data_IF_623070582916
#
_entry.id   IF_623070582916
#
_cell.length_a   1.000
_cell.length_b   1.000
_cell.length_c   1.000
_cell.angle_alpha   90.00
_cell.angle_beta   90.00
_cell.angle_gamma   90.00
#
_symmetry.space_group_name_H-M   'P 1'
#
loop_
_entity.id
_entity.type
_entity.pdbx_description
1 polymer ?
#
# COMPACT_ATOMS: atom_id res chain seq x y z
N UNK A 1 17.68 -21.39 -12.06
CA UNK A 1 17.16 -20.97 -11.14
C UNK A 1 15.81 -20.32 -10.84
N UNK A 2 15.14 -20.78 -9.70
CA UNK A 2 13.83 -20.43 -9.12
C UNK A 2 13.14 -19.00 -10.20
N UNK A 3 12.64 -19.11 -11.17
CA UNK A 3 11.84 -17.91 -11.81
C UNK A 3 11.62 -16.82 -10.48
N UNK A 4 12.27 -15.50 -10.71
CA UNK A 4 12.14 -14.17 -10.40
C UNK A 4 10.44 -13.87 -10.33
N UNK A 5 10.54 -13.21 -9.56
CA UNK A 5 8.97 -12.74 -9.82
C UNK A 5 8.76 -10.92 -10.54
N UNK A 6 8.40 -11.13 -11.69
CA UNK A 6 8.87 -9.06 -12.15
C UNK A 6 8.02 -8.66 -11.84
N UNK A 7 7.27 -8.24 -10.81
CA UNK A 7 6.79 -7.66 -9.97
C UNK A 7 7.68 -7.00 -8.79
N UNK A 8 8.33 -7.66 -8.51
CA UNK A 8 9.63 -7.48 -7.24
C UNK A 8 10.94 -7.31 -7.73
N UNK A 9 11.43 -7.58 -9.54
CA UNK A 9 12.54 -7.43 -9.87
C UNK A 9 12.59 -6.69 -11.19
N UNK A 10 13.05 -5.72 -10.60
CA UNK A 10 13.25 -4.72 -12.05
C UNK A 10 14.30 -4.78 -13.03
N UNK A 11 13.97 -5.90 -13.87
CA UNK A 11 14.73 -6.21 -15.26
C UNK A 11 13.69 -6.36 -16.00
N UNK A 12 14.13 -6.26 -17.19
CA UNK A 12 13.48 -6.82 -18.43
C UNK A 12 14.31 -7.17 -19.60
N UNK A 13 14.44 -7.51 -20.55
CA UNK A 13 15.51 -8.30 -21.66
C UNK A 13 16.72 -6.95 -21.56
N UNK A 14 16.20 -5.97 -21.82
CA UNK A 14 17.08 -4.75 -22.81
C UNK A 14 17.73 -4.01 -21.48
N UNK A 15 16.94 -4.20 -20.14
CA UNK A 15 17.71 -3.56 -18.75
C UNK A 15 17.34 -3.48 -17.57
N UNK A 16 18.04 -3.76 -16.85
CA UNK A 16 17.62 -4.20 -15.54
C UNK A 16 18.77 -3.49 -14.11
N UNK A 17 18.21 -3.55 -13.11
CA UNK A 17 18.86 -2.95 -11.95
C UNK A 17 19.98 -3.31 -11.85
N UNK A 18 21.28 -2.82 -11.55
CA UNK A 18 22.37 -2.88 -11.37
C UNK A 18 22.81 -3.89 -10.49
N UNK A 19 22.27 -3.34 -9.22
CA UNK A 19 22.38 -4.57 -8.02
C UNK A 19 21.68 -5.96 -8.47
N UNK A 20 21.11 -6.21 -9.48
CA UNK A 20 20.95 -7.92 -10.36
C UNK A 20 21.77 -8.38 -11.00
N UNK A 21 23.11 -7.49 -11.32
CA UNK A 21 23.86 -8.65 -11.83
C UNK A 21 25.10 -9.66 -11.66
N UNK A 22 24.53 -10.73 -12.65
CA UNK A 22 24.58 -11.76 -12.13
C UNK A 22 23.56 -12.73 -11.90
N UNK A 23 22.64 -12.31 -11.24
CA UNK A 23 21.13 -13.18 -11.07
C UNK A 23 20.25 -13.06 -12.05
N UNK A 24 20.20 -12.06 -13.21
CA UNK A 24 19.16 -11.75 -14.19
C UNK A 24 20.21 -11.95 -15.69
N UNK A 25 19.72 -11.98 -16.95
CA UNK A 25 20.12 -11.64 -17.95
C UNK A 25 19.32 -10.39 -18.52
N UNK A 26 19.99 -9.67 -18.95
CA UNK A 26 20.14 -8.26 -19.69
C UNK A 26 20.57 -7.57 -20.29
N UNK A 27 20.01 -6.85 -21.39
CA UNK A 27 21.57 -5.95 -22.34
C UNK A 27 22.31 -4.95 -21.57
N UNK A 28 21.89 -4.55 -20.90
CA UNK A 28 22.37 -3.45 -20.40
C UNK A 28 21.82 -3.32 -18.32
N UNK A 29 22.61 -2.82 -17.74
CA UNK A 29 22.45 -2.79 -16.17
C UNK A 29 22.76 -1.57 -15.59
N UNK A 30 21.88 -0.82 -15.13
CA UNK A 30 21.83 0.66 -14.60
C UNK A 30 21.62 0.81 -13.17
N UNK A 31 22.52 1.76 -12.55
CA UNK A 31 21.94 2.36 -11.30
C UNK A 31 20.61 3.06 -11.18
N UNK A 32 19.75 2.57 -10.27
CA UNK A 32 18.95 3.27 -9.93
C UNK A 32 19.12 4.83 -9.55
N UNK A 33 17.70 5.76 -10.23
CA UNK A 33 17.95 7.41 -9.55
C UNK A 33 16.81 7.23 -9.00
N UNK A 34 17.28 7.37 -7.78
CA UNK A 34 15.86 8.00 -6.23
C UNK A 34 15.66 9.12 -7.02
N UNK A 35 14.11 9.01 -6.75
CA UNK A 35 13.18 10.46 -6.65
C UNK A 35 12.16 10.28 -5.26
N UNK A 36 11.25 11.35 -4.92
CA UNK A 36 10.22 10.96 -3.90
C UNK A 36 9.08 11.68 -4.43
N UNK A 37 7.76 11.02 -4.18
CA UNK A 37 6.70 10.98 -4.46
C UNK A 37 6.40 12.32 -4.36
N UNK A 38 5.36 13.32 -4.86
CA UNK A 38 5.41 14.65 -4.53
C UNK A 38 3.59 14.75 -4.70
N UNK A 39 2.90 13.95 -5.69
CA UNK A 39 1.75 14.13 -5.71
C UNK A 39 0.82 12.99 -4.73
N UNK A 40 -0.42 13.37 -3.77
CA UNK A 40 -1.25 12.61 -3.25
C UNK A 40 -1.29 11.04 -3.06
N UNK A 41 -1.23 10.58 -4.75
CA UNK A 41 -1.28 9.18 -4.84
C UNK A 41 -0.73 9.24 -6.34
N UNK A 42 0.04 8.60 -6.83
CA UNK A 42 0.31 8.17 -8.30
C UNK A 42 0.97 6.68 -8.84
N UNK A 43 -0.03 6.19 -9.84
CA UNK A 43 -0.48 5.49 -10.13
C UNK A 43 0.53 4.42 -10.57
N UNK A 44 1.29 3.22 -10.09
CA UNK A 44 1.88 2.41 -11.09
C UNK A 44 1.15 1.16 -12.25
N UNK A 45 1.61 1.43 -13.18
CA UNK A 45 1.09 0.67 -14.29
C UNK A 45 2.00 -0.24 -14.87
N UNK A 46 1.48 -0.80 -15.65
CA UNK A 46 1.99 -1.82 -16.45
C UNK A 46 2.66 -1.52 -17.83
N UNK A 47 2.71 -0.19 -18.31
CA UNK A 47 2.77 -0.04 -19.80
C UNK A 47 2.81 1.89 -19.56
N UNK A 48 3.70 2.56 -19.79
CA UNK A 48 3.97 3.80 -19.99
C UNK A 48 2.49 4.54 -20.69
N UNK A 49 1.27 4.38 -20.54
CA UNK A 49 0.38 4.51 -21.33
C UNK A 49 -0.77 5.20 -20.15
N UNK A 50 -1.53 6.15 -19.91
CA UNK A 50 -2.81 6.49 -19.09
C UNK A 50 -3.78 5.73 -19.20
N UNK A 51 -4.27 5.05 -20.08
CA UNK A 51 -4.80 4.07 -20.38
C UNK A 51 -4.61 2.48 -19.82
N UNK A 52 -3.05 2.31 -19.51
CA UNK A 52 -3.18 1.02 -19.32
C UNK A 52 -3.50 0.52 -18.16
N UNK A 53 -3.59 -0.59 -17.66
CA UNK A 53 -4.50 -1.06 -15.96
C UNK A 53 -3.44 -0.32 -14.92
N UNK A 54 -3.97 -0.08 -14.04
CA UNK A 54 -2.88 0.56 -12.80
C UNK A 54 -3.04 -1.01 -12.36
N UNK A 55 -1.58 -1.36 -11.19
CA UNK A 55 -1.66 -2.50 -10.64
C UNK A 55 -1.48 -1.98 -9.45
N UNK A 56 -0.58 -0.89 -8.82
CA UNK A 56 -0.25 -0.63 -7.70
C UNK A 56 -0.33 1.28 -7.67
N UNK A 57 -0.21 1.46 -6.11
CA UNK A 57 -0.03 3.45 -6.40
C UNK A 57 1.32 3.56 -5.22
N UNK A 58 1.99 4.42 -5.45
CA UNK A 58 2.76 5.47 -4.75
C UNK A 58 2.04 6.37 -3.85
N UNK A 59 2.10 6.23 -2.60
CA UNK A 59 1.99 7.34 -2.10
C UNK A 59 2.54 8.99 -1.60
N UNK A 60 2.02 9.88 -0.87
CA UNK A 60 3.14 10.86 -1.01
C UNK A 60 3.90 10.50 -0.13
N UNK A 61 5.07 11.19 -0.55
CA UNK A 61 6.54 11.08 0.07
C UNK A 61 6.89 9.16 -0.22
N UNK A 62 6.84 8.58 -0.45
CA UNK A 62 7.35 7.45 -1.15
C UNK A 62 8.18 7.88 -2.13
N UNK A 63 9.67 6.77 -1.90
CA UNK A 63 10.47 6.54 -2.80
C UNK A 63 10.23 5.83 -4.21
N UNK A 64 10.91 6.43 -4.75
CA UNK A 64 11.01 5.60 -6.35
C UNK A 64 12.27 5.14 -6.75
N UNK A 65 12.45 4.12 -7.08
CA UNK A 65 13.70 3.81 -7.92
C UNK A 65 13.79 3.67 -9.52
N UNK A 66 14.31 4.96 -10.28
CA UNK A 66 14.09 4.95 -11.59
C UNK A 66 15.47 4.28 -12.16
N UNK A 67 14.75 3.67 -13.22
CA UNK A 67 15.84 2.80 -14.01
C UNK A 67 15.37 3.41 -15.39
N UNK A 68 14.33 3.87 -15.81
CA UNK A 68 14.56 4.85 -17.41
C UNK A 68 13.36 5.68 -17.43
N UNK A 69 13.72 6.55 -18.17
CA UNK A 69 12.28 7.51 -18.45
C UNK A 69 12.51 7.88 -20.43
N UNK A 70 10.81 7.67 -20.42
CA UNK A 70 10.58 7.75 -21.57
C UNK A 70 9.70 8.25 -21.74
N UNK A 71 9.20 9.50 -22.52
CA UNK A 71 8.34 9.97 -23.02
C UNK A 71 7.10 10.75 -21.82
N UNK A 72 7.56 11.18 -20.46
CA UNK A 72 7.00 11.64 -19.20
C UNK A 72 6.51 10.38 -18.34
N UNK A 73 6.80 9.28 -18.95
CA UNK A 73 6.94 8.42 -17.71
C UNK A 73 8.29 7.93 -17.16
N UNK A 74 8.45 6.92 -16.08
CA UNK A 74 9.85 6.49 -15.90
C UNK A 74 9.29 5.24 -15.04
N UNK A 75 9.65 4.35 -15.56
CA UNK A 75 10.36 2.88 -15.68
C UNK A 75 11.07 2.74 -13.91
N UNK A 76 10.85 1.84 -12.94
CA UNK A 76 11.21 1.93 -11.65
C UNK A 76 10.70 1.00 -10.25
N UNK A 77 10.57 1.02 -9.68
CA UNK A 77 10.36 0.33 -8.24
C UNK A 77 10.65 1.01 -6.94
N UNK A 78 9.18 0.82 -6.38
CA UNK A 78 8.42 1.38 -5.23
C UNK A 78 9.88 1.04 -4.62
N UNK A 79 10.28 1.67 -3.21
CA UNK A 79 10.99 2.00 -2.33
C UNK A 79 10.41 0.96 -1.36
N UNK A 80 8.99 0.96 -0.49
CA UNK A 80 7.93 0.68 0.07
C UNK A 80 8.05 -0.75 0.32
N UNK A 81 7.63 -1.29 -1.04
CA UNK A 81 7.54 -3.05 -1.08
C UNK A 81 8.42 -3.68 -2.32
N UNK A 82 8.94 -2.74 -2.94
CA UNK A 82 9.76 -3.27 -3.90
C UNK A 82 8.92 -3.45 -5.68
N UNK A 83 7.68 -3.06 -5.20
CA UNK A 83 6.55 -3.04 -6.65
C UNK A 83 7.51 -2.74 -7.68
N UNK A 84 7.50 -3.08 -9.26
CA UNK A 84 7.88 -2.95 -10.26
C UNK A 84 7.10 -2.04 -11.06
N UNK A 85 7.03 -0.79 -12.04
CA UNK A 85 6.27 -0.85 -12.84
C UNK A 85 6.33 0.89 -13.62
N UNK A 86 5.45 1.23 -14.11
CA UNK A 86 5.40 2.42 -14.71
C UNK A 86 4.91 3.66 -13.96
N UNK A 87 5.40 4.80 -13.88
CA UNK A 87 4.93 5.97 -12.94
C UNK A 87 4.74 7.37 -14.13
N UNK A 88 3.57 8.34 -13.92
CA UNK A 88 4.29 9.54 -14.43
C UNK A 88 5.27 10.43 -14.31
N UNK A 89 6.21 10.98 -14.68
CA UNK A 89 7.27 11.07 -14.11
C UNK A 89 6.84 12.81 -13.29
N UNK A 90 6.00 13.36 -13.83
CA UNK A 90 5.40 14.31 -13.01
C UNK A 90 4.78 14.21 -11.66
N UNK A 91 4.66 12.94 -11.05
CA UNK A 91 4.28 12.76 -10.29
C UNK A 91 5.82 12.25 -8.83
N UNK A 92 6.64 12.64 -9.33
CA UNK A 92 8.10 12.49 -8.58
C UNK A 92 9.12 13.71 -8.49
N UNK A 93 10.19 14.33 -7.46
CA UNK A 93 10.54 15.42 -7.45
C UNK A 93 12.16 14.71 -7.58
N UNK A 94 12.54 15.36 -8.34
CA UNK A 94 14.48 14.86 -7.66
C UNK A 94 15.27 15.57 -6.19
N UNK A 95 14.55 16.38 -5.87
CA UNK A 95 14.62 17.10 -4.54
C UNK A 95 14.18 16.14 -3.31
N UNK A 96 15.46 15.21 -3.25
CA UNK A 96 15.42 13.91 -1.77
C UNK A 96 14.94 14.58 -0.72
N UNK A 97 14.50 13.93 0.44
CA UNK A 97 14.00 14.64 1.58
C UNK A 97 13.83 13.04 2.14
N UNK A 98 14.28 12.91 3.80
CA UNK A 98 14.27 11.51 4.39
C UNK A 98 12.57 12.32 5.18
N UNK A 99 11.71 11.42 5.36
CA UNK A 99 10.61 12.14 6.12
C UNK A 99 11.18 12.05 7.55
N UNK A 100 10.26 12.68 8.15
CA UNK A 100 9.87 12.78 9.53
C UNK A 100 9.36 12.17 10.35
N UNK A 101 8.26 11.97 9.59
CA UNK A 101 6.58 11.78 10.34
C UNK A 101 5.50 10.93 9.04
N UNK A 102 4.85 10.32 9.36
CA UNK A 102 3.86 9.72 9.07
C UNK A 102 2.44 10.52 9.20
N UNK A 103 1.08 10.51 8.32
CA UNK A 103 -0.17 10.48 8.20
C UNK A 103 -0.36 8.59 9.04
N UNK A 104 -0.88 9.25 10.49
CA UNK A 104 -1.84 8.20 11.51
C UNK A 104 -2.67 8.17 11.18
N UNK A 105 -4.06 9.21 10.60
CA UNK A 105 -5.05 9.02 10.34
C UNK A 105 -5.59 8.51 9.22
N UNK A 106 -6.79 8.27 8.85
CA UNK A 106 -7.08 7.62 7.83
C UNK A 106 -7.18 8.55 6.47
N UNK A 107 -7.42 9.87 6.74
CA UNK A 107 -7.01 10.87 5.37
C UNK A 107 -6.93 11.98 6.36
N UNK A 108 -5.99 13.14 5.45
CA UNK A 108 -5.94 14.65 5.86
C UNK A 108 -5.67 16.01 5.11
N UNK A 109 -5.89 17.23 5.20
CA UNK A 109 -5.62 17.87 4.02
C UNK A 109 -4.63 18.92 4.35
N UNK A 110 -3.62 19.23 3.59
CA UNK A 110 -2.93 20.53 3.82
C UNK A 110 -3.41 21.92 3.16
N UNK A 111 -2.53 22.12 3.78
CA UNK A 111 -3.59 23.72 3.41
C UNK A 111 -2.25 24.90 2.94
N UNK A 112 -2.53 26.24 2.43
CA UNK A 112 -1.64 26.99 1.65
C UNK A 112 -1.04 27.66 2.79
N UNK A 113 -1.61 27.84 4.32
CA UNK A 113 -1.22 28.38 5.65
C UNK A 113 -1.65 27.99 6.34
N UNK A 114 -1.56 28.17 7.87
CA UNK A 114 -1.64 27.26 9.28
C UNK A 114 -2.63 28.07 9.54
N UNK A 115 -3.67 27.70 8.74
CA UNK A 115 -5.46 28.39 9.02
C UNK A 115 -6.31 27.00 7.98
N UNK A 116 -7.31 26.27 8.97
CA UNK A 116 -8.11 25.21 8.35
C UNK A 116 -9.22 26.02 7.23
N UNK A 117 -9.04 27.34 7.43
CA UNK A 117 -10.21 27.71 6.64
C UNK A 117 -9.71 28.03 5.06
N UNK A 118 -8.36 27.91 4.82
CA UNK A 118 -7.63 28.51 3.44
C UNK A 118 -7.75 27.59 2.68
N UNK A 119 -6.90 27.89 1.62
CA UNK A 119 -7.14 26.94 0.21
C UNK A 119 -6.56 25.37 0.67
N UNK A 120 -7.29 23.90 0.65
CA UNK A 120 -6.34 22.91 0.33
C UNK A 120 -5.48 23.15 -0.36
N UNK A 121 -4.41 22.41 -0.56
CA UNK A 121 -3.15 22.20 -1.23
C UNK A 121 -3.06 20.59 -1.92
N UNK A 122 -3.40 19.49 -0.95
CA UNK A 122 -3.60 18.03 -1.11
C UNK A 122 -4.78 17.25 0.18
N UNK A 123 -4.78 16.04 -0.38
CA UNK A 123 -5.72 15.33 0.37
C UNK A 123 -4.92 13.78 0.41
N UNK A 124 -4.27 13.94 1.66
CA UNK A 124 -3.22 12.94 2.06
C UNK A 124 -4.02 11.60 2.42
N UNK A 125 -3.34 10.65 2.42
CA UNK A 125 -3.44 9.28 3.01
C UNK A 125 -3.01 8.58 3.91
N UNK A 126 -3.56 8.15 5.03
CA UNK A 126 -2.80 6.64 6.14
C UNK A 126 -1.69 6.64 5.16
N UNK A 127 -0.34 6.35 5.86
CA UNK A 127 0.97 6.04 5.91
C UNK A 127 1.38 6.75 5.18
N UNK A 128 1.03 7.71 4.00
CA UNK A 128 2.16 8.86 3.35
C UNK A 128 2.89 9.83 4.22
N UNK A 129 4.15 9.91 3.51
CA UNK A 129 5.18 10.24 4.81
C UNK A 129 5.88 11.28 4.25
N UNK A 130 6.05 12.35 5.45
CA UNK A 130 6.03 13.97 4.83
C UNK A 130 7.84 14.23 6.19
N UNK A 131 8.39 15.25 5.54
CA UNK A 131 8.95 16.23 6.28
C UNK A 131 8.75 17.46 6.86
N UNK A 132 8.76 17.31 7.98
CA UNK A 132 7.99 18.79 8.34
C UNK A 132 9.46 19.51 8.99
N UNK A 133 9.09 20.76 8.71
CA UNK A 133 10.06 21.72 8.47
C UNK A 133 10.15 22.63 9.79
N UNK A 134 8.36 23.46 9.86
CA UNK A 134 8.37 24.00 11.48
C UNK A 134 6.73 23.66 11.56
N UNK A 135 6.42 24.63 12.93
CA UNK A 135 5.66 24.47 13.91
C UNK A 135 4.66 25.54 13.66
N UNK A 136 3.26 25.62 13.78
CA UNK A 136 2.60 27.10 14.33
C UNK A 136 1.46 26.22 15.03
N UNK A 137 1.34 26.86 16.39
CA UNK A 137 0.25 26.39 16.67
C UNK A 137 -0.23 24.93 16.69
N UNK A 138 -1.40 24.28 15.99
CA UNK A 138 -1.67 22.98 15.93
C UNK A 138 -1.23 22.51 14.53
N UNK A 139 -0.36 23.28 13.73
CA UNK A 139 -0.22 23.16 12.41
C UNK A 139 1.62 23.12 12.32
N UNK A 140 1.53 21.98 11.33
CA UNK A 140 2.73 21.68 11.20
C UNK A 140 3.57 22.07 9.35
N UNK A 141 4.37 22.86 9.14
CA UNK A 141 4.66 22.97 7.41
C UNK A 141 5.22 21.68 7.05
N UNK A 142 5.50 21.41 6.42
CA UNK A 142 5.70 19.89 5.33
C UNK A 142 6.65 20.64 4.02
N UNK A 143 7.53 19.80 3.46
CA UNK A 143 7.91 20.08 2.33
C UNK A 143 7.22 19.89 1.58
N UNK A 144 7.23 20.57 0.39
CA UNK A 144 6.51 20.66 -0.60
C UNK A 144 4.87 20.43 -0.89
N UNK A 145 4.48 20.74 0.26
CA UNK A 145 3.31 20.35 0.53
C UNK A 145 1.96 21.39 1.45
N UNK A 146 2.69 22.09 1.94
CA UNK A 146 1.77 23.23 3.11
C UNK A 146 1.87 22.61 4.37
N UNK A 147 0.35 23.27 5.03
CA UNK A 147 0.62 23.10 6.46
C UNK A 147 -0.62 21.91 6.69
N UNK A 148 -0.44 21.41 7.86
CA UNK A 148 -0.98 19.73 7.60
C UNK A 148 -1.36 20.09 9.55
N UNK A 149 -2.38 19.31 9.94
CA UNK A 149 -3.02 19.40 11.63
C UNK A 149 -1.62 18.69 12.19
N UNK A 150 -1.40 18.64 12.86
CA UNK A 150 -0.31 18.10 13.81
C UNK A 150 -0.89 16.96 14.34
N UNK A 151 -2.17 16.51 14.96
CA UNK A 151 -2.47 15.53 15.62
C UNK A 151 -2.99 14.62 14.53
N UNK A 152 -2.57 14.18 13.62
CA UNK A 152 -2.95 13.82 12.11
C UNK A 152 -1.76 13.15 11.60
N UNK A 153 -0.28 13.47 12.12
CA UNK A 153 0.59 12.94 12.07
C UNK A 153 1.11 12.05 13.62
N UNK A 154 1.71 10.80 13.60
CA UNK A 154 2.91 10.24 13.90
C UNK A 154 4.05 10.30 13.63
N UNK A 155 5.12 9.76 14.64
CA UNK A 155 6.71 9.63 14.15
C UNK A 155 6.78 8.51 13.11
N UNK A 156 7.64 8.31 12.79
CA UNK A 156 7.77 7.30 11.68
C UNK A 156 7.68 5.57 11.92
N UNK A 157 8.18 5.74 13.64
CA UNK A 157 8.07 4.73 14.33
C UNK A 157 6.76 4.39 15.26
N UNK A 158 5.95 5.28 15.17
CA UNK A 158 4.84 5.38 16.08
C UNK A 158 3.62 4.25 15.90
N UNK A 159 4.07 3.33 15.82
CA UNK A 159 2.76 1.91 15.00
C UNK A 159 1.58 1.83 15.68
N UNK A 160 0.23 1.71 14.72
CA UNK A 160 -1.02 1.43 15.77
C UNK A 160 -0.85 -0.15 16.45
N UNK A 161 -1.20 0.04 17.65
CA UNK A 161 -1.31 -1.58 18.24
C UNK A 161 -2.62 -2.24 17.67
N UNK A 162 -3.07 -1.53 16.97
CA UNK A 162 -4.37 -2.61 16.22
C UNK A 162 -4.72 -2.51 14.77
N UNK A 163 -3.98 -3.42 13.50
CA UNK A 163 -4.25 -3.15 12.47
C UNK A 163 -5.55 -3.31 12.33
N UNK A 164 -7.00 -4.19 12.95
CA UNK A 164 -7.52 -4.78 11.89
C UNK A 164 -8.95 -3.13 12.37
N UNK A 165 -8.56 -2.79 13.38
CA UNK A 165 -9.33 -1.10 13.95
C UNK A 165 -8.85 -0.12 12.61
N UNK A 166 -7.51 -0.31 12.41
CA UNK A 166 -7.57 0.53 11.50
C UNK A 166 -7.99 0.31 10.34
N UNK A 167 -8.15 -1.11 9.70
CA UNK A 167 -8.48 -1.80 8.33
C UNK A 167 -10.70 -0.97 8.20
N UNK A 168 -10.73 -1.42 9.79
CA UNK A 168 -11.99 -0.84 9.84
C UNK A 168 -12.74 0.47 9.69
N UNK A 169 -11.24 1.69 10.01
CA UNK A 169 -11.43 3.13 9.48
C UNK A 169 -11.81 2.85 8.17
N UNK A 170 -11.58 2.10 7.27
CA UNK A 170 -11.70 1.98 5.05
C UNK A 170 -13.16 1.55 5.35
N UNK A 171 -13.98 1.10 6.28
CA UNK A 171 -15.23 1.03 5.87
C UNK A 171 -15.93 1.69 4.93
N UNK A 172 -16.79 0.90 3.99
CA UNK A 172 -17.28 1.79 2.66
C UNK A 172 -16.57 2.66 2.06
N UNK A 173 -15.01 2.68 1.72
CA UNK A 173 -14.05 3.24 1.14
C UNK A 173 -14.44 2.53 -0.35
N UNK A 174 -14.61 3.07 -1.65
CA UNK A 174 -14.95 2.38 -3.00
C UNK A 174 -13.79 1.45 -3.12
N UNK A 175 -13.84 0.29 -3.83
CA UNK A 175 -13.06 -0.77 -4.48
C UNK A 175 -12.79 -0.06 -5.67
N UNK A 176 -11.08 0.19 -5.96
CA UNK A 176 -10.49 1.30 -6.76
C UNK A 176 -9.27 -0.51 -6.93
N UNK A 177 -9.23 -1.25 -7.88
CA UNK A 177 -8.46 -1.89 -8.48
C UNK A 177 -6.82 -1.60 -8.59
N UNK A 178 -5.91 -1.81 -7.63
CA UNK A 178 -4.72 -1.29 -7.91
C UNK A 178 -4.47 -0.57 -6.53
N UNK A 179 -5.78 -0.13 -6.12
CA UNK A 179 -6.04 1.52 -5.12
C UNK A 179 -5.09 0.90 -3.72
N UNK A 180 -4.50 1.83 -3.10
CA UNK A 180 -4.23 1.83 -1.64
C UNK A 180 -4.09 2.95 -1.11
N UNK A 181 -4.95 4.44 -1.57
CA UNK A 181 -5.32 5.51 -0.62
C UNK A 181 -6.64 5.14 -0.35
N UNK A 182 -6.92 6.50 0.66
CA UNK A 182 -8.31 5.98 1.72
C UNK A 182 -9.43 6.55 0.51
N UNK A 183 -9.31 7.39 -0.69
CA UNK A 183 -10.30 7.16 -1.65
C UNK A 183 -10.77 5.92 -2.08
N UNK A 184 -10.20 4.78 -2.28
CA UNK A 184 -10.28 3.75 -3.13
C UNK A 184 -9.06 3.10 -3.33
N UNK A 185 -9.57 1.41 -2.93
CA UNK A 185 -8.41 0.79 -2.58
C UNK A 185 -9.36 -0.95 -3.01
N UNK A 186 -8.08 -1.63 -2.83
CA UNK A 186 -8.82 -3.08 -3.69
C UNK A 186 -8.27 -3.93 -2.37
N UNK A 187 -8.27 -5.20 -2.73
CA UNK A 187 -8.30 -6.25 -1.46
C UNK A 187 -6.93 -6.62 -0.65
N UNK A 188 -5.72 -6.14 -1.15
CA UNK A 188 -4.65 -6.76 -0.73
C UNK A 188 -3.69 -4.95 -0.50
N UNK A 189 -4.54 -3.66 -0.84
CA UNK A 189 -4.01 -2.66 -0.58
C UNK A 189 -5.27 -2.61 0.79
N UNK A 190 -6.25 -2.90 1.05
CA UNK A 190 -6.31 -3.19 2.89
C UNK A 190 -5.57 -3.91 3.50
N UNK A 191 -5.31 -4.72 3.64
CA UNK A 191 -4.53 -5.43 4.46
C UNK A 191 -3.24 -5.01 4.20
N UNK A 192 -2.37 -4.41 3.30
CA UNK A 192 -1.09 -3.61 3.00
C UNK A 192 -1.26 -2.06 4.29
N UNK A 193 -2.59 -1.51 3.92
CA UNK A 193 -2.46 -0.20 4.41
C UNK A 193 -2.41 -0.81 6.31
N UNK A 194 -3.25 -1.37 6.39
CA UNK A 194 -3.58 -1.82 8.00
C UNK A 194 -2.32 -2.00 8.54
N UNK A 195 -1.80 -3.16 7.80
CA UNK A 195 -0.42 -4.05 8.43
C UNK A 195 0.51 -3.16 8.18
N UNK A 196 0.90 -2.09 8.02
CA UNK A 196 1.99 -0.80 7.53
C UNK A 196 1.57 0.08 8.67
N UNK A 197 0.17 0.46 8.88
CA UNK A 197 0.40 1.27 10.08
C UNK A 197 0.81 0.56 11.47
N UNK A 198 0.15 -0.28 11.68
CA UNK A 198 0.76 -1.73 12.74
C UNK A 198 2.28 -1.41 12.61
N UNK A 199 3.16 -1.35 11.76
CA UNK A 199 4.66 -1.07 11.52
C UNK A 199 5.10 -2.62 11.06
N UNK A 200 4.29 -3.17 10.47
CA UNK A 200 4.42 -4.86 9.73
C UNK A 200 4.55 -4.36 7.97
N UNK A 201 5.68 -4.36 7.77
CA UNK A 201 6.19 -4.45 6.03
C UNK A 201 5.22 -5.44 5.07
N UNK A 202 4.87 -5.07 4.10
CA UNK A 202 3.89 -5.97 3.18
C UNK A 202 3.81 -5.77 2.05
N UNK A 203 4.21 -6.75 1.03
CA UNK A 203 3.52 -6.55 -0.18
C UNK A 203 2.59 -6.39 -0.78
N UNK A 204 2.88 -6.14 -2.66
CA UNK A 204 1.54 -5.31 -2.85
C UNK A 204 -0.07 -6.19 -3.32
N UNK A 205 0.46 -7.54 -3.37
CA UNK A 205 -0.37 -8.40 -4.16
C UNK A 205 -0.55 -9.80 -3.16
N UNK A 206 -2.11 -10.10 -3.28
CA UNK A 206 -2.27 -11.43 -2.42
C UNK A 206 -1.72 -12.11 -2.09
N UNK A 207 -1.05 -12.85 -3.18
CA UNK A 207 -0.31 -13.72 -3.69
C UNK A 207 1.03 -14.15 -2.65
N UNK A 208 1.41 -12.95 -3.17
CA UNK A 208 2.63 -12.35 -2.35
C UNK A 208 2.66 -11.99 -0.55
N UNK A 209 1.17 -11.46 -0.40
CA UNK A 209 1.02 -11.75 1.04
C UNK A 209 1.04 -12.87 1.69
N UNK A 210 -0.14 -13.36 0.78
CA UNK A 210 -0.23 -15.16 1.45
C UNK A 210 1.39 -15.66 1.58
N UNK A 211 2.13 -15.90 0.55
CA UNK A 211 3.48 -16.64 0.72
C UNK A 211 4.70 -15.77 2.02
N UNK A 212 4.27 -14.15 2.15
CA UNK A 212 5.00 -13.47 3.19
C UNK A 212 4.66 -14.07 4.45
N UNK A 213 3.35 -13.89 4.83
CA UNK A 213 2.11 -14.23 6.24
C UNK A 213 2.73 -15.51 6.34
N UNK A 214 2.43 -16.59 5.61
CA UNK A 214 2.48 -18.07 5.91
C UNK A 214 4.06 -18.29 6.43
N UNK A 215 4.87 -17.66 6.18
CA UNK A 215 6.20 -17.95 6.68
C UNK A 215 6.71 -17.48 7.90
N UNK A 216 5.74 -16.33 8.81
CA UNK A 216 6.22 -15.58 9.69
C UNK A 216 4.67 -15.95 10.81
N UNK A 217 3.45 -16.58 10.39
CA UNK A 217 2.20 -16.22 11.19
C UNK A 217 1.79 -17.42 11.27
N UNK A 218 1.16 -17.81 12.60
CA UNK A 218 0.50 -19.42 12.50
C UNK A 218 -0.47 -19.80 11.58
N UNK A 219 -0.63 -21.11 10.28
CA UNK A 219 -1.42 -21.16 10.14
C UNK A 219 -2.80 -21.93 10.61
N UNK A 220 -3.51 -21.18 10.36
CA UNK A 220 -4.72 -21.84 11.41
C UNK A 220 -5.98 -22.06 10.28
N UNK A 221 -5.99 -22.71 8.93
CA UNK A 221 -6.77 -22.85 7.65
C UNK A 221 -7.63 -24.20 8.24
N UNK A 222 -6.93 -24.92 8.94
CA UNK A 222 -7.39 -26.45 9.62
C UNK A 222 -8.83 -26.20 10.59
N UNK A 223 -8.32 -24.94 11.72
CA UNK A 223 -9.28 -24.54 12.57
C UNK A 223 -10.50 -23.88 12.25
N UNK A 224 -11.54 -24.61 13.15
CA UNK A 224 -12.69 -24.12 12.45
C UNK A 224 -13.35 -22.78 13.43
N UNK A 225 -12.65 -22.60 14.53
CA UNK A 225 -12.45 -21.41 15.45
C UNK A 225 -11.64 -20.04 14.70
N UNK A 226 -12.43 -19.40 14.00
CA UNK A 226 -11.88 -18.05 13.39
C UNK A 226 -11.89 -17.08 13.99
N UNK A 227 -10.66 -16.81 14.45
CA UNK A 227 -10.38 -15.03 15.17
C UNK A 227 -10.32 -13.60 14.74
N UNK A 228 -10.28 -12.52 15.65
CA UNK A 228 -10.13 -11.21 14.95
C UNK A 228 -8.89 -11.18 14.81
N UNK A 229 -8.21 -10.91 13.56
CA UNK A 229 -7.05 -10.63 13.32
C UNK A 229 -6.59 -12.05 12.17
N UNK A 230 -7.26 -12.72 12.10
CA UNK A 230 -7.07 -13.86 10.97
C UNK A 230 -7.41 -13.42 9.89
N UNK A 231 -6.16 -13.45 9.05
CA UNK A 231 -6.09 -13.15 7.60
C UNK A 231 -6.50 -14.58 6.66
N UNK A 232 -7.41 -14.11 5.84
CA UNK A 232 -7.99 -14.95 4.41
C UNK A 232 -7.52 -14.90 3.32
N UNK A 233 -7.12 -15.54 3.15
CA UNK A 233 -6.80 -15.34 1.61
C UNK A 233 -7.23 -16.62 0.14
N UNK A 234 -8.01 -16.42 -0.21
CA UNK A 234 -8.22 -17.17 -1.91
C UNK A 234 -7.63 -17.09 -2.93
N UNK A 235 -7.32 -17.65 -4.00
CA UNK A 235 -6.88 -17.30 -5.17
C UNK A 235 -7.20 -16.13 -5.62
N UNK A 236 -6.08 -14.34 -5.43
CA UNK A 236 -6.47 -13.44 -6.60
C UNK A 236 -7.42 -13.05 -4.90
N UNK A 237 -7.99 -12.83 -4.09
CA UNK A 237 -8.53 -11.89 -2.97
C UNK A 237 -7.96 -12.33 -1.71
N UNK A 238 -8.50 -11.56 -0.99
CA UNK A 238 -7.85 -11.09 0.90
C UNK A 238 -9.15 -10.96 1.44
N UNK A 239 -8.96 -11.02 2.89
CA UNK A 239 -10.14 -10.53 4.05
C UNK A 239 -9.38 -10.73 5.01
N UNK A 240 -9.67 -9.94 6.24
CA UNK A 240 -9.36 -9.77 7.76
C UNK A 240 -10.90 -9.78 8.47
N UNK A 241 -10.69 -10.93 9.14
CA UNK A 241 -11.65 -11.54 10.63
C UNK A 241 -11.39 -10.32 11.53
N UNK A 242 -13.00 -9.93 11.56
CA UNK A 242 -12.43 -8.56 12.48
C UNK A 242 -13.50 -9.07 13.79
N UNK A 243 -14.03 -10.36 13.88
CA UNK A 243 -14.09 -11.50 15.27
C UNK A 243 -14.25 -13.18 14.75
N UNK A 244 -15.40 -13.81 15.33
CA UNK A 244 -15.47 -15.08 14.74
C UNK A 244 -16.14 -15.18 13.74
N UNK A 245 -16.95 -14.30 13.08
CA UNK A 245 -17.75 -15.04 12.33
C UNK A 245 -18.36 -13.29 11.52
N UNK A 246 -17.37 -12.42 11.16
CA UNK A 246 -17.09 -11.55 10.44
C UNK A 246 -15.95 -11.18 9.74
N UNK A 247 -15.99 -11.05 8.10
CA UNK A 247 -15.00 -10.53 7.24
C UNK A 247 -15.21 -8.99 6.79
N UNK A 248 -14.08 -8.85 7.01
CA UNK A 248 -13.87 -7.24 6.34
C UNK A 248 -12.92 -7.56 5.38
N UNK A 249 -13.75 -6.83 4.24
CA UNK A 249 -12.45 -6.93 2.48
C UNK A 249 -13.00 -5.66 2.03
N UNK A 250 -11.92 -5.14 0.99
CA UNK A 250 -12.71 -4.49 0.29
C UNK A 250 -12.58 -5.53 -1.51
N UNK A 251 -13.66 -5.28 -2.10
CA UNK A 251 -14.32 -6.43 -2.83
C UNK A 251 -15.15 -5.96 -3.99
N UNK A 252 -15.02 -6.81 -5.20
CA UNK A 252 -16.09 -6.56 -6.94
C UNK A 252 -16.88 -6.94 -6.77
N UNK A 253 -17.38 -7.42 -5.00
CA UNK A 253 -18.87 -7.56 -5.35
C UNK A 253 -19.92 -6.50 -4.74
N UNK A 254 -19.97 -5.64 -3.91
CA UNK A 254 -20.15 -4.84 -3.49
C UNK A 254 -19.83 -3.39 -3.46
N UNK A 255 -18.64 -3.64 -4.32
CA UNK A 255 -17.76 -2.18 -4.75
C UNK A 255 -17.14 -1.30 -3.83
N UNK A 256 -16.79 -1.87 -2.86
CA UNK A 256 -16.43 -1.53 -1.79
C UNK A 256 -15.34 -2.09 -0.46
N UNK A 257 -16.01 -1.14 0.08
CA UNK A 257 -14.99 -2.07 1.76
C UNK A 257 -16.45 -2.42 2.66
N UNK A 258 -16.19 -3.78 2.49
CA UNK A 258 -18.03 -4.34 3.66
C UNK A 258 -17.10 -4.87 4.78
N UNK A 259 -17.87 -5.18 5.36
CA UNK A 259 -18.26 -6.51 6.98
C UNK A 259 -19.47 -7.09 6.74
N UNK A 260 -18.91 -8.57 6.26
CA UNK A 260 -19.97 -9.17 6.68
C UNK A 260 -20.22 -10.80 6.72
N UNK A 261 -21.07 -11.41 7.22
CA UNK A 261 -20.53 -12.85 7.36
C UNK A 261 -19.66 -13.69 6.46
N UNK A 262 -18.44 -14.02 7.55
CA UNK A 262 -17.72 -15.27 6.49
C UNK A 262 -18.14 -16.48 5.80
N UNK A 263 -19.25 -16.89 6.76
CA UNK A 263 -20.18 -18.27 5.83
C UNK A 263 -20.38 -17.77 4.60
N UNK A 264 -21.38 -16.51 4.61
CA UNK A 264 -22.29 -16.17 3.36
C UNK A 264 -20.94 -15.64 1.78
N UNK A 265 -19.63 -15.19 2.61
CA UNK A 265 -18.51 -14.45 1.63
C UNK A 265 -18.01 -15.63 1.12
N UNK A 266 -17.61 -16.79 2.28
CA UNK A 266 -17.06 -17.86 1.70
C UNK A 266 -17.69 -18.84 0.58
N UNK A 267 -18.80 -19.06 1.07
CA UNK A 267 -20.16 -19.59 -0.18
C UNK A 267 -19.68 -18.88 -1.41
N UNK A 268 -20.33 -17.40 -1.56
CA UNK A 268 -20.09 -16.68 -2.68
C UNK A 268 -19.06 -16.91 -3.52
N UNK A 269 -17.51 -16.67 -2.76
CA UNK A 269 -16.54 -16.50 -3.27
C UNK A 269 -16.35 -17.97 -4.26
N UNK A 270 -16.31 -19.34 -3.18
CA UNK A 270 -16.05 -20.73 -3.59
C UNK A 270 -17.29 -20.74 -5.05
N UNK A 271 -18.29 -20.34 -5.18
CA UNK A 271 -18.90 -20.57 -6.29
C UNK A 271 -18.58 -20.18 -7.52
N UNK A 272 -17.16 -19.36 -7.52
CA UNK A 272 -16.35 -19.10 -8.45
C UNK A 272 -15.37 -19.56 -8.76
N UNK A 273 -15.56 -20.54 -8.41
CA UNK A 273 -14.05 -21.69 -8.09
C UNK A 273 -12.76 -21.30 -7.55
N UNK A 274 -12.97 -20.24 -6.27
CA UNK A 274 -12.30 -19.63 -5.53
C UNK A 274 -12.41 -20.61 -3.91
N UNK A 275 -12.14 -21.77 -4.04
CA UNK A 275 -12.23 -22.08 -2.23
C UNK A 275 -10.92 -21.22 -1.38
N UNK A 276 -11.25 -20.98 0.22
CA UNK A 276 -9.91 -20.75 0.92
C UNK A 276 -8.71 -21.20 0.74
N UNK A 277 -7.48 -20.51 -0.12
CA UNK A 277 -6.73 -21.55 0.56
C UNK A 277 -6.09 -21.22 1.72
N UNK A 278 -5.81 -20.47 2.81
CA UNK A 278 -4.91 -20.55 3.45
C UNK A 278 -5.33 -19.37 4.22
N UNK A 279 -5.65 -19.40 5.75
CA UNK A 279 -6.10 -18.39 7.17
C UNK A 279 -4.51 -18.40 7.71
N UNK A 280 -4.00 -17.18 8.23
CA UNK A 280 -3.06 -17.27 9.49
C UNK A 280 -3.75 -16.00 9.84
N UNK A 281 -2.82 -16.35 11.27
CA UNK A 281 -3.39 -15.44 12.75
C UNK A 281 -2.34 -15.26 13.05
N UNK A 282 -2.19 -13.33 13.22
CA UNK A 282 -1.42 -12.57 14.14
C UNK A 282 -0.69 -12.85 15.49
N UNK A 283 0.56 -12.83 15.32
CA UNK A 283 0.96 -12.56 16.44
C UNK A 283 0.08 -11.82 17.68
N UNK A 284 0.03 -11.66 19.19
CA UNK A 284 -0.50 -11.00 19.88
C UNK A 284 -1.11 -9.61 19.82
N UNK A 285 0.74 -8.94 19.78
CA UNK A 285 0.71 -7.66 19.65
C UNK A 285 0.02 -6.62 18.60
N UNK A 286 -0.02 -7.27 17.86
CA UNK A 286 -0.93 -6.41 16.43
C UNK A 286 -2.36 -6.36 16.39
N UNK A 287 -3.19 -6.43 17.80
CA UNK A 287 -4.01 -6.85 17.75
C UNK A 287 -4.54 -6.58 20.38
N UNK A 288 -5.33 -5.75 20.42
CA UNK A 288 -5.75 -5.91 21.87
C UNK A 288 -6.03 -7.15 22.31
#
# INVERSE_FOLDING_TARGET
>A
MPQMDPRLTPARPDLAASFLKGEVEAERFVDPIDHVTIDPAVPIRRAPDRLAGMDDQLLFGDGFGVLEEVDGWAWGYSHRDGYVGWVERSGLSDQLWAPTHRIAVLRTYAFIEPDFKTAPTALLSLNSRVKVLEREGRFVRAEDLGWLVEAHLGALDDFAGDFVGVAEGFLAAPYLWGGKESLGLDCSGLTQMALVAAGVEMLRDTDQQEMLLKAQWTDVTANPERQRGDIVFWPGHVGIMTDSDHLLHANAHTMDVTQELFAEAEERIRLKENPVRTIVRPPANLIP
#
